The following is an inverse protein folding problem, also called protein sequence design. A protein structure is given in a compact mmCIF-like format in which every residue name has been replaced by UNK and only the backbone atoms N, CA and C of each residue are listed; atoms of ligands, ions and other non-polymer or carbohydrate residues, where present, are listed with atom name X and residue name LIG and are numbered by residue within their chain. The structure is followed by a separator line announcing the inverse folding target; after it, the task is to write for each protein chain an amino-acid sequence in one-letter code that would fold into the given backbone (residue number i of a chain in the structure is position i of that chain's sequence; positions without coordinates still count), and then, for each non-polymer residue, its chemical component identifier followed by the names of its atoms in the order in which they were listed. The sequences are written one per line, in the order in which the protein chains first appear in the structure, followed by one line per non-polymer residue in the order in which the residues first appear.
data_IF_344955198507
#
_entry.id   IF_344955198507
#
_cell.length_a   1.000
_cell.length_b   1.000
_cell.length_c   1.000
_cell.angle_alpha   90.00
_cell.angle_beta   90.00
_cell.angle_gamma   90.00
#
_symmetry.space_group_name_H-M   'P 1'
#
loop_
_entity.id
_entity.type
_entity.pdbx_description
1 polymer ?
#
# COMPACT_ATOMS: atom_id res chain seq x y z
N UNK A 1 -18.91 7.74 -3.97
CA UNK A 1 -17.08 7.24 -4.05
C UNK A 1 -16.65 8.48 -3.21
N UNK A 2 -17.00 9.17 -2.78
CA UNK A 2 -16.61 10.77 -1.79
C UNK A 2 -16.46 10.12 -0.62
N UNK A 3 -17.87 9.68 -0.09
CA UNK A 3 -18.58 9.04 1.44
C UNK A 3 -17.38 7.84 1.69
N UNK A 4 -16.87 7.22 1.00
CA UNK A 4 -16.33 6.11 1.43
C UNK A 4 -14.89 6.35 1.88
N UNK A 5 -13.89 6.89 1.25
CA UNK A 5 -12.83 7.77 1.48
C UNK A 5 -12.70 8.51 2.37
N UNK A 6 -13.83 9.17 2.66
CA UNK A 6 -14.27 10.21 4.39
C UNK A 6 -14.23 8.87 5.44
N UNK A 7 -15.12 8.02 5.57
CA UNK A 7 -15.49 6.80 6.31
C UNK A 7 -14.44 6.23 6.41
N UNK A 8 -13.26 6.11 5.87
CA UNK A 8 -12.32 5.26 5.72
C UNK A 8 -11.23 6.52 6.58
N UNK A 9 -11.27 7.65 6.40
CA UNK A 9 -10.05 8.09 6.97
C UNK A 9 -10.61 8.89 8.40
N UNK A 10 -11.67 8.32 8.22
CA UNK A 10 -12.65 9.07 9.93
C UNK A 10 -11.98 7.58 11.03
N UNK A 11 -12.02 6.47 10.19
CA UNK A 11 -11.85 5.70 11.27
C UNK A 11 -10.25 5.30 10.72
N UNK A 12 -9.67 5.41 10.12
CA UNK A 12 -7.95 5.25 10.64
C UNK A 12 -7.48 6.50 11.19
N UNK A 13 -7.85 7.80 11.30
CA UNK A 13 -7.52 9.24 12.20
C UNK A 13 -7.79 8.40 13.59
N UNK A 14 -8.96 8.23 14.14
CA UNK A 14 -8.97 7.79 15.36
C UNK A 14 -8.69 6.63 15.60
N UNK A 15 -8.26 5.27 14.77
CA UNK A 15 -7.63 4.34 15.27
C UNK A 15 -6.27 4.21 15.23
N UNK A 16 -5.30 4.96 15.02
CA UNK A 16 -4.23 4.57 14.38
C UNK A 16 -3.24 5.89 15.09
N UNK A 17 -2.89 5.68 16.73
CA UNK A 17 -1.88 6.02 16.99
C UNK A 17 -0.24 5.43 16.39
N UNK A 18 0.04 6.40 15.51
CA UNK A 18 0.99 5.59 14.92
C UNK A 18 2.12 5.60 15.87
N UNK A 19 2.84 4.18 16.54
CA UNK A 19 4.27 4.30 17.21
C UNK A 19 5.19 5.88 16.59
N UNK A 20 5.59 6.60 17.29
CA UNK A 20 6.44 7.98 17.11
C UNK A 20 7.47 7.43 16.31
N UNK A 21 8.31 6.26 16.73
CA UNK A 21 9.12 5.94 16.47
C UNK A 21 9.49 4.67 15.07
N UNK A 22 8.59 4.67 14.67
CA UNK A 22 8.13 4.30 13.27
C UNK A 22 7.44 4.38 12.04
N UNK A 23 8.30 5.29 11.08
CA UNK A 23 7.44 5.78 10.18
C UNK A 23 6.63 5.24 9.41
N UNK A 24 5.84 5.92 9.17
CA UNK A 24 4.54 5.49 8.50
C UNK A 24 4.29 4.76 7.49
N UNK A 25 5.46 4.31 6.49
CA UNK A 25 5.25 3.37 5.41
C UNK A 25 6.65 3.70 4.71
N UNK A 26 7.55 2.75 4.32
CA UNK A 26 8.94 3.20 3.65
C UNK A 26 8.91 2.09 2.30
N UNK A 27 8.95 3.01 1.00
CA UNK A 27 8.84 1.96 -0.02
C UNK A 27 11.03 1.63 0.09
N UNK A 28 11.16 0.57 0.09
CA UNK A 28 12.47 -0.10 0.22
C UNK A 28 12.88 -0.76 -1.04
N UNK A 29 12.00 -1.04 -1.90
CA UNK A 29 12.69 -1.32 -3.66
C UNK A 29 10.89 -0.84 -4.24
N UNK A 30 11.90 -0.07 -5.75
CA UNK A 30 11.09 0.12 -6.93
C UNK A 30 11.49 -0.95 -7.92
N UNK A 31 11.08 -1.46 -8.54
CA UNK A 31 11.11 -2.54 -10.07
C UNK A 31 9.99 -1.96 -11.11
N UNK A 32 11.03 -1.31 -12.14
CA UNK A 32 9.51 -0.59 -13.53
C UNK A 32 8.75 -2.29 -14.05
N UNK A 33 7.91 -2.37 -13.98
CA UNK A 33 7.37 -3.00 -14.79
C UNK A 33 6.87 -2.93 -16.57
N UNK A 34 7.27 -2.13 -16.30
CA UNK A 34 6.44 -1.39 -17.91
C UNK A 34 6.55 0.05 -17.83
N UNK A 35 6.24 0.86 -19.75
CA UNK A 35 5.70 1.99 -19.42
C UNK A 35 5.21 2.28 -18.60
N UNK A 36 5.49 3.53 -17.47
CA UNK A 36 4.59 4.00 -16.52
C UNK A 36 3.94 3.16 -15.33
N UNK A 37 4.59 1.84 -15.27
CA UNK A 37 4.24 0.80 -14.05
C UNK A 37 5.24 0.51 -13.40
N UNK A 38 5.24 0.24 -11.97
CA UNK A 38 6.32 -0.24 -11.19
C UNK A 38 5.80 -1.22 -10.12
N UNK A 39 6.61 -2.49 -9.51
CA UNK A 39 6.43 -2.95 -8.23
C UNK A 39 7.22 -2.08 -7.30
N UNK A 40 6.40 -1.62 -5.99
CA UNK A 40 7.19 -1.05 -4.93
C UNK A 40 6.88 -2.50 -3.63
N UNK A 41 7.70 -2.41 -3.30
CA UNK A 41 8.04 -2.96 -2.19
C UNK A 41 7.96 -1.94 -0.70
N UNK A 42 6.93 -2.18 0.23
CA UNK A 42 6.75 -1.11 1.14
C UNK A 42 6.82 -2.00 2.12
N UNK A 43 8.05 -1.28 3.43
CA UNK A 43 7.63 -1.94 4.81
C UNK A 43 7.17 -0.89 5.41
N UNK A 44 5.95 -2.07 6.00
CA UNK A 44 4.66 -1.21 6.83
C UNK A 44 4.23 -1.85 8.18
N UNK A 45 4.55 -1.42 9.42
CA UNK A 45 4.24 -2.09 10.76
C UNK A 45 5.34 -3.08 10.68
N UNK A 46 6.48 -3.65 10.18
CA UNK A 46 7.15 -4.47 10.30
C UNK A 46 7.04 -5.82 9.08
N UNK A 47 6.31 -5.39 8.29
CA UNK A 47 5.76 -6.38 7.19
C UNK A 47 6.42 -5.85 5.79
N UNK A 48 6.45 -6.35 4.56
CA UNK A 48 6.80 -6.26 3.28
C UNK A 48 5.38 -6.14 2.65
N UNK A 49 5.20 -5.50 1.95
CA UNK A 49 4.04 -5.30 1.02
C UNK A 49 4.24 -5.12 -0.14
N UNK A 50 3.81 -6.12 -1.24
CA UNK A 50 3.97 -5.54 -2.58
C UNK A 50 3.02 -4.76 -3.26
N UNK A 51 3.54 -3.87 -4.19
CA UNK A 51 2.48 -2.70 -4.34
C UNK A 51 2.57 -2.47 -5.86
N UNK A 52 1.66 -2.60 -6.99
CA UNK A 52 1.73 -1.92 -8.15
C UNK A 52 0.85 -0.93 -7.93
N UNK A 53 2.14 -0.11 -8.70
CA UNK A 53 1.85 1.28 -9.20
C UNK A 53 1.52 1.73 -10.81
N UNK A 54 0.65 2.13 -11.33
CA UNK A 54 0.47 2.58 -12.32
C UNK A 54 0.77 4.47 -12.12
N UNK A 55 0.15 5.18 -13.19
CA UNK A 55 -0.10 6.46 -13.89
C UNK A 55 -1.23 6.50 -13.04
N UNK A 56 -2.24 5.69 -13.24
CA UNK A 56 -3.71 5.53 -12.48
C UNK A 56 -3.82 5.88 -11.47
N UNK A 57 -2.43 5.26 -10.54
CA UNK A 57 -2.73 4.87 -9.05
C UNK A 57 -2.34 3.82 -8.52
N UNK A 58 -2.40 2.90 -7.92
CA UNK A 58 -2.06 1.72 -6.81
C UNK A 58 -3.19 0.96 -7.88
N UNK A 59 -2.13 -0.54 -8.16
CA UNK A 59 -2.97 -1.42 -9.01
C UNK A 59 -2.84 -2.76 -8.22
N UNK A 60 -3.60 -3.57 -8.41
CA UNK A 60 -3.58 -4.48 -7.76
C UNK A 60 -2.75 -5.42 -8.52
N UNK A 61 -1.37 -6.51 -8.77
CA UNK A 61 -0.57 -6.86 -9.31
C UNK A 61 -1.51 -8.27 -9.49
N UNK A 62 -1.41 -9.09 -9.19
CA UNK A 62 -1.94 -10.62 -9.09
C UNK A 62 -2.61 -10.97 -7.44
N UNK A 63 -3.11 -12.38 -7.65
CA UNK A 63 -3.26 -12.89 -6.57
C UNK A 63 -3.58 -14.33 -6.40
N UNK A 64 -2.38 -14.95 -6.21
CA UNK A 64 -2.01 -16.30 -5.61
C UNK A 64 -2.97 -17.10 -4.87
N UNK A 65 -3.80 -17.63 -5.03
CA UNK A 65 -4.84 -18.85 -4.40
C UNK A 65 -4.15 -19.81 -4.37
N UNK A 66 -3.28 -19.91 -3.45
CA UNK A 66 -3.23 -21.47 -2.23
C UNK A 66 -3.76 -22.20 -2.34
N UNK A 67 -4.30 -22.67 -3.26
CA UNK A 67 -5.47 -23.84 -3.01
C UNK A 67 -4.34 -25.39 -2.18
N UNK A 68 -4.40 -25.21 -0.96
CA UNK A 68 -3.78 -26.33 -0.08
C UNK A 68 -4.60 -27.92 -0.35
#
# INVERSE_FOLDING_TARGET
MTALVADWRAKVAGALKWPRDSGPARVVQALPLGPGSRLLVVEFGGRQLLIGQARTGLVRLGETEMQL
#
